data_IF_788992975957
#
_entry.id   IF_788992975957
#
_cell.length_a   1.000
_cell.length_b   1.000
_cell.length_c   1.000
_cell.angle_alpha   90.00
_cell.angle_beta   90.00
_cell.angle_gamma   90.00
#
_symmetry.space_group_name_H-M   'P 1'
#
loop_
_entity.id
_entity.type
_entity.pdbx_description
1 polymer ?
#
# COMPACT_ATOMS: atom_id res chain seq x y z
N UNK A 1 0.56 -32.35 -14.86
CA UNK A 1 -0.38 -31.26 -15.32
C UNK A 1 -1.43 -31.74 -15.09
N UNK A 2 -2.73 -31.33 -15.22
CA UNK A 2 -3.81 -31.79 -14.76
C UNK A 2 -5.11 -31.21 -15.55
N UNK A 3 -6.05 -31.55 -15.87
CA UNK A 3 -6.95 -31.00 -16.61
C UNK A 3 -8.20 -30.89 -15.23
N UNK A 4 -8.94 -30.04 -15.42
CA UNK A 4 -9.74 -29.75 -14.41
C UNK A 4 -11.56 -29.79 -14.53
N UNK A 5 -11.89 -31.02 -14.33
CA UNK A 5 -13.03 -30.47 -14.72
C UNK A 5 -14.33 -30.45 -12.83
N UNK A 6 -14.31 -29.41 -12.66
CA UNK A 6 -15.46 -29.12 -11.50
C UNK A 6 -14.20 -29.33 -10.47
N UNK A 7 -14.75 -30.36 -9.82
CA UNK A 7 -14.00 -31.29 -8.32
C UNK A 7 -13.33 -32.27 -8.82
N UNK A 8 -13.38 -32.49 -10.05
CA UNK A 8 -13.02 -33.77 -10.87
C UNK A 8 -11.39 -33.28 -11.57
N UNK A 9 -10.45 -34.42 -11.49
CA UNK A 9 -8.83 -33.96 -11.98
C UNK A 9 -8.46 -35.51 -12.86
N UNK A 10 -8.03 -35.14 -13.95
CA UNK A 10 -7.89 -35.91 -14.87
C UNK A 10 -6.03 -35.25 -15.30
N UNK A 11 -5.75 -36.62 -15.38
CA UNK A 11 -4.16 -36.41 -15.40
C UNK A 11 -3.65 -36.34 -17.00
N UNK A 12 -2.54 -35.18 -17.05
CA UNK A 12 -2.46 -34.86 -18.88
C UNK A 12 -0.90 -35.03 -19.16
N UNK A 13 -0.72 -35.97 -19.84
CA UNK A 13 0.76 -36.15 -20.18
C UNK A 13 1.62 -34.80 -21.43
N UNK A 14 0.56 -33.89 -21.55
CA UNK A 14 0.50 -32.56 -22.68
C UNK A 14 -0.43 -31.99 -22.73
N UNK A 15 0.34 -30.47 -22.94
CA UNK A 15 -1.06 -28.99 -23.19
C UNK A 15 -0.41 -28.93 -24.25
N UNK A 16 -1.56 -27.83 -25.38
CA UNK A 16 -1.15 -27.22 -26.50
C UNK A 16 -1.30 -26.24 -26.28
N UNK A 17 -0.74 -25.14 -27.19
CA UNK A 17 -1.45 -23.68 -27.15
C UNK A 17 -2.48 -23.36 -27.24
N UNK A 18 -3.38 -22.39 -26.48
CA UNK A 18 -4.47 -22.28 -26.40
C UNK A 18 -5.19 -23.12 -25.06
N UNK A 19 -4.79 -24.13 -24.57
CA UNK A 19 -5.04 -24.86 -24.03
C UNK A 19 -4.51 -23.76 -22.27
N UNK A 20 -5.95 -24.76 -21.78
CA UNK A 20 -5.88 -23.91 -19.74
C UNK A 20 -5.47 -25.42 -18.91
N UNK A 21 -5.03 -25.45 -18.70
CA UNK A 21 -4.71 -26.61 -17.31
C UNK A 21 -4.22 -26.32 -16.18
N UNK A 22 -4.23 -27.22 -15.02
CA UNK A 22 -3.14 -27.01 -13.73
C UNK A 22 -2.08 -27.51 -13.77
N UNK A 23 -1.62 -26.62 -13.27
CA UNK A 23 0.18 -27.38 -12.75
C UNK A 23 0.74 -27.47 -11.71
N UNK A 24 1.02 -28.47 -10.38
CA UNK A 24 1.28 -28.65 -9.18
C UNK A 24 3.08 -28.55 -9.34
N UNK A 25 3.48 -28.31 -8.26
CA UNK A 25 4.93 -28.43 -7.78
C UNK A 25 6.04 -27.27 -8.42
N UNK A 26 5.23 -25.68 -8.69
CA UNK A 26 6.17 -25.06 -8.98
C UNK A 26 6.18 -24.07 -7.39
N UNK A 27 7.70 -23.44 -6.86
CA UNK A 27 7.82 -23.40 -5.77
C UNK A 27 7.72 -21.70 -5.51
N UNK A 28 8.24 -21.37 -6.97
CA UNK A 28 8.22 -19.77 -7.02
C UNK A 28 7.91 -18.81 -8.07
N UNK A 29 6.46 -19.84 -8.46
CA UNK A 29 6.08 -19.22 -9.46
C UNK A 29 4.66 -18.60 -8.95
N UNK A 30 4.28 -17.10 -9.22
CA UNK A 30 3.43 -16.17 -8.62
C UNK A 30 2.10 -16.40 -9.65
N UNK A 31 0.88 -15.75 -9.19
CA UNK A 31 -0.09 -15.02 -10.27
C UNK A 31 0.40 -13.86 -10.88
N UNK A 32 0.79 -14.51 -12.48
CA UNK A 32 0.74 -13.32 -13.42
C UNK A 32 2.39 -13.36 -14.27
N UNK A 33 3.14 -14.57 -13.66
CA UNK A 33 4.21 -15.30 -13.96
C UNK A 33 4.24 -15.60 -15.48
N UNK A 34 5.26 -15.68 -16.47
CA UNK A 34 5.46 -16.42 -17.69
C UNK A 34 6.50 -17.66 -17.50
N UNK A 35 5.67 -18.67 -17.68
CA UNK A 35 6.66 -20.15 -17.72
C UNK A 35 7.03 -20.10 -19.27
N UNK A 36 8.37 -20.24 -19.19
CA UNK A 36 8.85 -20.21 -21.43
C UNK A 36 9.81 -21.62 -20.46
N UNK A 37 10.41 -22.03 -22.25
CA UNK A 37 11.72 -22.82 -22.63
C UNK A 37 12.85 -21.70 -22.04
N UNK A 38 13.82 -22.56 -21.52
CA UNK A 38 15.38 -21.60 -21.02
C UNK A 38 15.52 -21.63 -22.57
N UNK A 39 15.64 -22.08 -23.05
CA UNK A 39 16.60 -21.67 -24.51
C UNK A 39 15.91 -20.41 -25.34
N UNK A 40 14.85 -20.61 -24.99
CA UNK A 40 13.68 -19.65 -25.79
C UNK A 40 12.73 -18.90 -25.01
N UNK A 41 13.86 -17.74 -23.98
CA UNK A 41 12.68 -16.87 -23.33
C UNK A 41 12.27 -16.34 -23.71
N UNK A 42 10.74 -15.62 -23.23
CA UNK A 42 10.06 -15.26 -23.90
C UNK A 42 9.07 -14.58 -22.51
N UNK A 43 9.16 -13.04 -22.59
CA UNK A 43 7.95 -13.08 -21.29
C UNK A 43 6.58 -12.52 -22.19
N UNK A 44 5.15 -13.13 -21.69
CA UNK A 44 4.28 -12.83 -21.79
C UNK A 44 3.67 -11.07 -21.15
N UNK A 45 2.57 -10.75 -21.84
CA UNK A 45 2.25 -9.22 -20.96
C UNK A 45 2.37 -9.61 -19.18
N UNK A 46 2.67 -8.54 -18.69
CA UNK A 46 2.78 -8.78 -17.52
C UNK A 46 1.83 -7.73 -17.19
N UNK A 47 1.00 -8.23 -16.23
CA UNK A 47 -0.08 -7.66 -15.15
C UNK A 47 0.57 -6.37 -14.30
N UNK A 48 -0.22 -5.47 -14.21
CA UNK A 48 0.19 -4.57 -12.99
C UNK A 48 -1.07 -4.73 -11.83
N UNK A 49 -0.81 -4.81 -10.87
CA UNK A 49 -1.60 -5.20 -9.99
C UNK A 49 -1.93 -3.48 -8.85
N UNK A 50 -2.65 -3.16 -9.19
CA UNK A 50 -2.80 -1.91 -7.97
C UNK A 50 -2.72 -2.29 -6.09
N UNK A 51 -1.75 -1.68 -5.56
CA UNK A 51 -1.36 -1.63 -4.34
C UNK A 51 -2.84 -1.69 -3.76
N UNK A 52 -3.06 -2.63 -2.46
CA UNK A 52 -3.70 -2.36 -1.24
C UNK A 52 -4.57 -1.01 -0.42
N UNK A 53 -5.80 -0.85 -0.63
CA UNK A 53 -6.00 0.33 -0.16
C UNK A 53 -7.03 0.49 1.48
N UNK A 54 -7.38 -0.62 1.31
CA UNK A 54 -8.08 -1.22 2.98
C UNK A 54 -6.88 -1.91 3.66
N UNK A 55 -6.90 -1.65 5.14
CA UNK A 55 -6.15 -2.20 6.46
C UNK A 55 -7.00 -3.06 7.36
N UNK A 56 -6.42 -3.93 7.99
CA UNK A 56 -7.26 -4.49 9.37
C UNK A 56 -6.60 -5.10 9.72
N UNK A 57 -6.14 -4.67 11.13
CA UNK A 57 -6.01 -5.87 12.29
C UNK A 57 -6.13 -7.14 12.32
N UNK A 58 -5.91 -8.48 12.42
CA UNK A 58 -6.08 -9.36 12.48
C UNK A 58 -5.21 -10.57 13.68
N UNK A 59 -6.20 -11.19 14.25
CA UNK A 59 -5.60 -11.71 15.74
C UNK A 59 -5.90 -13.34 15.81
N UNK A 60 -5.30 -14.66 15.82
CA UNK A 60 -5.59 -15.61 16.00
C UNK A 60 -6.59 -15.83 17.00
N UNK A 61 -7.67 -16.54 17.34
CA UNK A 61 -8.05 -16.80 18.81
C UNK A 61 -7.30 -17.83 19.79
N UNK A 62 -6.45 -18.50 19.44
CA UNK A 62 -5.89 -19.03 19.94
C UNK A 62 -4.02 -19.00 19.84
N UNK A 63 -3.17 -19.05 20.64
CA UNK A 63 -2.00 -18.78 20.25
C UNK A 63 -1.29 -20.42 19.16
N UNK A 64 -1.76 -21.52 19.33
CA UNK A 64 -1.90 -22.58 18.60
C UNK A 64 -2.41 -22.03 17.06
N UNK A 65 -3.23 -21.27 17.16
CA UNK A 65 -3.36 -20.55 15.50
C UNK A 65 -2.05 -20.18 14.82
N UNK A 66 -1.91 -19.00 15.90
CA UNK A 66 -0.47 -18.10 15.16
C UNK A 66 0.53 -18.54 13.83
N UNK A 67 1.16 -19.93 14.28
CA UNK A 67 2.01 -20.23 12.65
C UNK A 67 1.23 -20.31 11.78
N UNK A 68 -0.33 -21.51 11.88
CA UNK A 68 -1.00 -22.00 11.01
C UNK A 68 -1.30 -20.31 10.17
N UNK A 69 -1.69 -19.34 11.19
CA UNK A 69 -2.08 -18.01 10.26
C UNK A 69 -1.36 -17.52 9.59
N UNK A 70 0.02 -17.81 10.41
CA UNK A 70 0.93 -17.11 9.35
C UNK A 70 0.97 -17.87 7.63
N UNK A 71 1.38 -18.75 7.76
CA UNK A 71 1.21 -19.95 6.47
C UNK A 71 0.45 -19.70 6.17
N UNK A 72 -1.24 -19.90 6.51
CA UNK A 72 -2.09 -19.37 5.26
C UNK A 72 -2.09 -17.82 5.06
N UNK A 73 -1.88 -16.82 5.81
CA UNK A 73 -1.59 -15.59 4.96
C UNK A 73 -0.98 -15.92 3.69
N UNK A 74 0.54 -16.42 4.20
CA UNK A 74 1.41 -16.55 3.00
C UNK A 74 0.88 -17.26 1.56
N UNK A 75 0.32 -18.25 1.88
CA UNK A 75 -0.54 -19.22 0.80
C UNK A 75 -1.28 -18.26 -0.06
N UNK A 76 -2.33 -17.40 0.60
CA UNK A 76 -3.07 -16.06 0.15
C UNK A 76 -2.68 -15.37 -0.54
N UNK A 77 -1.82 -14.79 0.07
CA UNK A 77 -0.87 -13.98 -0.69
C UNK A 77 -0.46 -14.35 -2.33
N UNK A 78 0.70 -15.47 -2.02
CA UNK A 78 0.70 -16.05 -3.16
C UNK A 78 -0.03 -16.46 -4.47
N UNK A 79 -1.69 -16.25 -3.95
CA UNK A 79 -2.92 -16.44 -5.30
C UNK A 79 -2.96 -15.29 -5.69
N UNK A 80 -2.67 -14.14 -4.85
CA UNK A 80 -3.92 -12.84 -4.77
C UNK A 80 -2.21 -11.57 -4.98
N UNK A 81 -1.93 -11.37 -5.67
CA UNK A 81 -0.70 -10.16 -6.13
C UNK A 81 -1.55 -8.98 -5.17
N UNK A 82 -3.06 -8.55 -5.08
CA UNK A 82 -3.52 -7.35 -4.57
C UNK A 82 -3.34 -7.31 -3.21
N UNK A 83 -3.62 -8.51 -2.40
CA UNK A 83 -3.44 -9.33 -0.98
C UNK A 83 -2.11 -8.81 -0.45
N UNK A 84 -1.88 -8.52 0.91
CA UNK A 84 -0.72 -8.57 1.48
C UNK A 84 -1.17 -8.80 3.28
N UNK A 85 -0.09 -9.25 3.57
CA UNK A 85 -0.29 -9.27 4.80
C UNK A 85 1.18 -9.20 5.93
N UNK A 86 1.37 -8.37 6.55
CA UNK A 86 2.50 -7.83 7.48
C UNK A 86 2.06 -8.15 8.67
N UNK A 87 3.24 -8.00 9.85
CA UNK A 87 3.50 -7.71 10.96
C UNK A 87 3.91 -5.89 11.14
N UNK A 88 2.88 -5.44 12.41
CA UNK A 88 3.32 -4.39 12.55
C UNK A 88 4.43 -3.79 13.70
N UNK A 89 5.31 -3.85 13.35
CA UNK A 89 6.66 -3.34 14.01
C UNK A 89 6.41 -2.80 15.29
N UNK A 90 5.61 -2.07 15.55
CA UNK A 90 5.38 -1.35 17.12
C UNK A 90 4.40 -1.96 17.44
N UNK A 91 3.39 -2.13 17.05
CA UNK A 91 1.98 -2.79 18.00
C UNK A 91 2.53 -4.83 18.10
N UNK A 92 3.06 -5.36 16.90
CA UNK A 92 3.30 -6.95 17.32
C UNK A 92 2.16 -7.19 16.55
N UNK A 93 0.79 -6.61 16.06
CA UNK A 93 -0.27 -6.86 15.29
C UNK A 93 -0.23 -7.51 14.20
N UNK A 94 -0.56 -8.42 13.15
CA UNK A 94 -0.91 -9.31 12.18
C UNK A 94 -1.98 -8.10 11.74
N UNK A 95 -1.13 -7.40 10.53
CA UNK A 95 -2.21 -6.38 9.60
C UNK A 95 -2.10 -7.21 8.27
N UNK A 96 -3.77 -7.33 7.46
CA UNK A 96 -3.77 -7.88 6.35
C UNK A 96 -4.69 -6.61 5.32
N UNK A 97 -4.14 -6.81 4.22
CA UNK A 97 -3.98 -5.16 2.88
C UNK A 97 -4.94 -5.92 2.05
N UNK A 98 -5.74 -5.21 1.25
CA UNK A 98 -6.45 -5.66 0.09
C UNK A 98 -7.23 -4.69 -0.47
N UNK A 99 -8.03 -4.95 -1.73
CA UNK A 99 -8.86 -3.99 -2.46
C UNK A 99 -10.10 -3.11 -1.87
N UNK A 100 -10.89 -3.74 -0.58
CA UNK A 100 -11.90 -3.54 -0.10
C UNK A 100 -12.31 -4.35 0.98
N UNK A 101 -13.65 -4.03 1.62
CA UNK A 101 -14.00 -4.42 2.76
C UNK A 101 -14.83 -6.08 2.53
N UNK A 102 -14.99 -6.29 0.92
CA UNK A 102 -15.50 -7.67 0.53
C UNK A 102 -14.27 -8.31 0.26
N UNK A 103 -13.50 -8.35 -0.20
CA UNK A 103 -12.09 -8.73 -0.59
C UNK A 103 -11.28 -9.15 0.81
N UNK A 104 -11.59 -8.83 2.16
CA UNK A 104 -10.91 -8.98 3.39
C UNK A 104 -11.73 -10.12 3.70
N UNK A 105 -13.48 -9.86 3.88
CA UNK A 105 -13.76 -10.67 4.66
C UNK A 105 -13.78 -11.59 3.81
N UNK A 106 -13.73 -12.27 2.29
CA UNK A 106 -13.80 -13.57 1.81
C UNK A 106 -12.20 -13.72 2.17
N UNK A 107 -11.37 -13.17 2.12
CA UNK A 107 -9.90 -13.30 2.75
C UNK A 107 -10.20 -14.33 4.10
N UNK A 108 -10.91 -13.32 5.23
CA UNK A 108 -11.20 -13.84 6.83
C UNK A 108 -11.68 -15.22 6.00
N UNK A 109 -12.79 -15.17 5.74
CA UNK A 109 -14.12 -16.77 5.73
C UNK A 109 -12.70 -18.02 5.01
N UNK A 110 -12.32 -17.44 3.69
CA UNK A 110 -10.71 -18.70 3.64
C UNK A 110 -10.15 -18.90 4.99
N UNK A 111 -9.74 -17.92 5.54
CA UNK A 111 -8.85 -18.62 6.65
C UNK A 111 -9.75 -19.33 7.96
N UNK A 112 -11.06 -19.21 7.85
CA UNK A 112 -11.99 -20.13 8.47
C UNK A 112 -11.84 -21.32 8.07
N UNK A 113 -12.47 -21.67 6.78
CA UNK A 113 -12.91 -22.64 6.34
C UNK A 113 -12.01 -23.56 5.33
N UNK A 114 -11.02 -22.88 4.84
CA UNK A 114 -10.27 -23.84 4.12
C UNK A 114 -8.82 -24.35 5.26
N UNK A 115 -8.61 -23.01 5.73
CA UNK A 115 -7.34 -23.09 6.71
C UNK A 115 -7.88 -23.65 8.47
N UNK A 116 -8.72 -23.50 8.48
CA UNK A 116 -9.04 -23.84 9.78
C UNK A 116 -8.82 -23.17 10.93
N UNK A 117 -8.44 -21.44 10.59
CA UNK A 117 -8.04 -20.70 11.49
C UNK A 117 -9.42 -19.91 11.97
N UNK A 118 -9.78 -19.81 13.11
CA UNK A 118 -10.27 -18.89 13.62
C UNK A 118 -9.62 -17.34 14.25
N UNK A 119 -10.21 -16.27 13.57
CA UNK A 119 -9.30 -14.72 13.82
C UNK A 119 -10.13 -13.81 14.26
N UNK A 120 -9.95 -13.39 15.79
CA UNK A 120 -10.48 -11.58 15.41
C UNK A 120 -10.03 -10.91 14.48
N UNK A 121 -10.94 -9.46 14.31
CA UNK A 121 -11.09 -8.85 12.96
C UNK A 121 -11.13 -7.89 13.59
N UNK A 122 -10.33 -6.91 13.55
CA UNK A 122 -10.17 -4.91 13.72
C UNK A 122 -11.36 -4.32 12.76
N UNK A 123 -11.55 -3.05 13.49
CA UNK A 123 -12.63 -2.21 12.04
C UNK A 123 -11.36 -2.24 10.71
N UNK A 124 -11.98 -2.07 9.75
CA UNK A 124 -10.85 -1.72 8.87
C UNK A 124 -10.74 -0.01 9.12
N UNK A 125 -9.63 0.07 8.28
CA UNK A 125 -8.73 1.25 7.95
C UNK A 125 -8.37 1.78 6.49
N UNK A 126 -8.24 2.87 6.43
CA UNK A 126 -8.11 3.40 4.66
C UNK A 126 -6.90 3.52 4.52
N UNK A 127 -6.14 3.22 4.16
CA UNK A 127 -4.78 3.39 3.89
C UNK A 127 -4.28 4.54 3.14
N UNK A 128 -4.27 5.64 3.85
CA UNK A 128 -3.50 6.75 3.56
C UNK A 128 -2.23 6.79 2.89
N UNK A 129 -1.72 7.41 2.72
CA UNK A 129 -0.41 8.06 2.08
C UNK A 129 -0.12 9.43 2.56
N UNK A 130 1.60 9.44 2.77
CA UNK A 130 2.04 10.83 2.70
C UNK A 130 2.82 11.39 1.70
N UNK A 131 2.76 12.86 1.10
CA UNK A 131 3.43 13.03 0.18
C UNK A 131 4.24 14.62 0.65
N UNK A 132 5.25 15.30 -0.40
CA UNK A 132 5.27 16.24 -0.28
C UNK A 132 4.88 17.42 -1.45
N UNK A 133 4.63 18.35 -1.18
CA UNK A 133 3.94 18.92 -2.01
C UNK A 133 5.08 20.35 -3.02
N UNK A 134 6.32 20.34 -2.10
CA UNK A 134 7.69 21.21 -2.36
C UNK A 134 8.28 20.52 -2.12
N UNK A 135 9.57 21.81 -2.53
CA UNK A 135 10.82 21.09 -2.58
C UNK A 135 11.87 21.62 -0.75
N UNK A 136 12.86 20.62 -0.60
CA UNK A 136 13.40 21.40 0.26
C UNK A 136 14.95 21.12 0.45
N UNK A 137 15.80 21.78 1.03
CA UNK A 137 17.37 21.97 1.19
C UNK A 137 17.39 21.42 2.71
N UNK A 138 18.25 20.45 3.18
CA UNK A 138 18.57 20.07 4.36
C UNK A 138 19.99 19.87 4.89
N UNK A 139 20.66 20.20 5.97
CA UNK A 139 22.12 20.46 6.18
C UNK A 139 21.50 19.19 7.67
N UNK A 140 21.94 17.96 7.67
CA UNK A 140 21.96 17.31 8.77
C UNK A 140 23.14 16.60 9.31
N UNK A 141 23.68 16.56 10.31
CA UNK A 141 24.31 16.08 11.43
C UNK A 141 23.78 15.54 12.72
N UNK A 142 24.22 13.83 12.57
CA UNK A 142 24.07 13.36 13.56
C UNK A 142 25.42 13.02 14.23
N UNK A 143 25.64 13.58 15.57
CA UNK A 143 26.89 13.53 16.28
C UNK A 143 26.64 12.33 17.73
N UNK A 144 26.67 11.65 18.00
CA UNK A 144 26.68 11.02 19.34
C UNK A 144 27.88 10.11 19.60
N UNK A 145 28.19 11.16 21.22
CA UNK A 145 29.58 10.32 21.60
C UNK A 145 28.95 9.78 23.20
N UNK A 146 29.54 8.46 23.22
CA UNK A 146 29.11 7.71 25.05
C UNK A 146 30.33 7.32 24.96
N UNK A 147 31.03 7.09 25.15
CA UNK A 147 32.66 7.12 26.31
C UNK A 147 33.28 5.14 25.10
N UNK A 148 34.17 6.05 24.33
CA UNK A 148 34.67 5.00 23.60
C UNK A 148 34.85 5.93 21.99
N UNK A 149 33.99 4.62 21.02
CA UNK A 149 34.34 5.13 19.52
C UNK A 149 32.91 6.09 19.12
N UNK A 150 33.01 7.37 18.75
CA UNK A 150 31.72 8.14 18.43
C UNK A 150 31.11 7.70 17.51
N UNK A 151 29.74 8.24 17.00
CA UNK A 151 29.04 8.05 15.87
C UNK A 151 29.29 9.66 15.11
N UNK A 152 28.97 9.65 13.75
CA UNK A 152 28.83 10.64 13.18
C UNK A 152 28.69 11.11 11.55
N UNK A 153 27.90 11.25 10.99
CA UNK A 153 27.00 11.21 9.48
C UNK A 153 26.61 12.47 9.65
N UNK A 154 27.23 13.33 8.38
CA UNK A 154 27.02 14.80 7.71
C UNK A 154 26.24 14.52 6.34
N UNK A 155 24.54 14.54 6.39
CA UNK A 155 24.35 14.87 4.93
C UNK A 155 23.47 16.17 4.44
N UNK A 156 24.40 17.11 3.11
CA UNK A 156 23.14 17.99 2.51
C UNK A 156 22.44 17.38 1.47
N UNK A 157 21.28 17.34 1.57
CA UNK A 157 19.97 16.91 0.64
C UNK A 157 18.95 18.11 0.21
N UNK A 158 18.59 17.57 -1.19
CA UNK A 158 16.93 17.88 -1.77
C UNK A 158 16.15 16.88 -1.79
N UNK A 159 15.04 17.11 -1.16
CA UNK A 159 14.16 16.45 -1.61
C UNK A 159 13.39 17.20 -2.33
N UNK A 160 12.48 16.48 -3.37
CA UNK A 160 11.24 17.09 -4.08
C UNK A 160 10.41 16.13 -4.18
N UNK A 161 8.87 16.25 -4.74
CA UNK A 161 8.16 15.47 -5.08
C UNK A 161 8.14 14.63 -6.65
N UNK A 162 7.73 13.30 -6.41
CA UNK A 162 8.33 12.75 -7.95
C UNK A 162 6.47 12.44 -7.99
N UNK A 163 6.31 11.50 -9.18
CA UNK A 163 5.13 11.73 -9.88
C UNK A 163 4.52 10.44 -8.58
N UNK A 164 2.98 10.36 -8.78
CA UNK A 164 2.61 9.69 -7.67
C UNK A 164 2.54 8.47 -8.37
N UNK A 165 3.34 7.00 -7.54
CA UNK A 165 2.81 5.45 -7.91
C UNK A 165 4.88 5.65 -8.99
N UNK A 166 5.53 6.46 -8.52
CA UNK A 166 6.89 6.21 -9.23
C UNK A 166 7.75 5.50 -7.99
N UNK A 167 7.41 6.03 -6.50
CA UNK A 167 8.26 5.81 -5.93
C UNK A 167 9.29 6.49 -5.33
N UNK A 168 10.31 5.86 -4.80
CA UNK A 168 11.90 6.24 -4.57
C UNK A 168 12.86 6.54 -5.41
N UNK A 169 13.07 7.59 -5.94
CA UNK A 169 14.32 8.00 -6.31
C UNK A 169 15.47 8.82 -5.46
N UNK A 170 16.71 7.78 -5.78
CA UNK A 170 18.15 8.38 -5.45
C UNK A 170 18.94 9.00 -6.26
N UNK A 171 19.54 10.49 -5.83
CA UNK A 171 20.72 11.02 -6.90
C UNK A 171 21.36 10.95 -6.11
N UNK A 172 23.05 10.88 -6.79
CA UNK A 172 24.45 11.45 -5.56
C UNK A 172 24.87 12.32 -6.87
N UNK A 173 24.92 13.54 -6.22
CA UNK A 173 25.71 14.51 -6.64
C UNK A 173 27.24 15.00 -5.81
N UNK A 174 27.60 14.00 -4.91
CA UNK A 174 28.41 14.58 -3.87
C UNK A 174 29.96 14.52 -4.95
N UNK A 175 30.23 15.59 -4.79
CA UNK A 175 31.69 15.70 -5.74
C UNK A 175 33.21 15.45 -4.84
N UNK A 176 34.37 15.66 -4.71
CA UNK A 176 35.14 15.61 -4.33
C UNK A 176 35.91 14.17 -3.17
N UNK A 177 34.74 13.31 -3.30
CA UNK A 177 35.37 12.20 -2.23
C UNK A 177 34.50 12.74 -0.92
N UNK A 178 33.67 13.91 -0.21
CA UNK A 178 33.52 14.53 1.12
C UNK A 178 32.51 13.75 1.39
N UNK A 179 31.77 12.70 1.06
CA UNK A 179 31.20 11.46 1.95
C UNK A 179 32.30 10.57 1.28
N UNK A 180 32.81 9.47 1.21
CA UNK A 180 33.19 7.90 1.47
C UNK A 180 32.03 7.25 0.54
N UNK A 181 32.69 6.72 -0.92
CA UNK A 181 31.73 6.07 -1.54
C UNK A 181 31.09 4.75 -0.87
N UNK A 182 31.69 3.98 -0.24
CA UNK A 182 30.98 3.19 1.00
C UNK A 182 30.27 3.70 1.71
N UNK A 183 29.45 5.12 2.09
CA UNK A 183 28.75 5.13 3.21
C UNK A 183 27.18 5.69 2.34
N UNK A 184 27.32 5.90 0.92
CA UNK A 184 26.32 6.01 -0.17
C UNK A 184 25.21 5.21 -0.20
N UNK A 185 25.30 4.25 0.06
CA UNK A 185 24.23 3.40 0.09
C UNK A 185 23.35 2.85 1.05
N UNK A 186 24.22 3.30 2.02
CA UNK A 186 23.65 3.44 3.89
C UNK A 186 22.41 4.59 3.77
N UNK A 187 23.26 5.86 3.24
CA UNK A 187 22.09 7.07 2.87
C UNK A 187 20.78 6.43 2.10
N UNK A 188 21.00 5.98 0.99
CA UNK A 188 20.19 5.51 0.14
C UNK A 188 19.20 4.81 1.31
N UNK A 189 19.42 3.66 1.98
CA UNK A 189 18.67 2.68 2.73
C UNK A 189 17.95 3.69 3.77
N UNK A 190 19.04 4.48 4.40
CA UNK A 190 18.20 5.46 5.83
C UNK A 190 17.00 5.54 4.95
N UNK A 191 16.97 6.70 3.86
CA UNK A 191 16.02 7.43 3.29
C UNK A 191 15.08 6.54 2.65
N UNK A 192 15.07 5.24 2.64
CA UNK A 192 14.25 4.20 2.26
C UNK A 192 13.06 3.97 3.26
N UNK A 193 13.73 3.12 4.09
CA UNK A 193 13.81 2.68 5.66
C UNK A 193 12.46 4.01 6.35
N UNK A 194 13.01 5.18 5.94
CA UNK A 194 12.29 6.30 6.47
C UNK A 194 11.14 6.89 5.90
N UNK A 195 10.66 6.57 4.79
CA UNK A 195 9.93 6.48 4.12
C UNK A 195 8.71 5.61 4.12
N UNK A 196 8.65 4.33 5.09
CA UNK A 196 7.60 3.84 5.08
C UNK A 196 6.84 4.15 6.52
N UNK A 197 7.68 5.28 7.20
CA UNK A 197 7.18 5.90 8.11
C UNK A 197 6.85 7.07 8.32
N UNK A 198 5.95 7.98 7.08
CA UNK A 198 5.55 9.02 7.06
C UNK A 198 6.02 10.10 8.39
N UNK A 199 6.34 11.78 8.01
CA UNK A 199 6.84 12.30 8.88
C UNK A 199 5.58 13.05 10.13
N UNK A 200 4.38 13.16 9.18
CA UNK A 200 3.34 13.43 9.67
C UNK A 200 2.07 12.64 10.55
N UNK A 201 1.76 12.10 9.84
CA UNK A 201 1.14 10.72 10.69
C UNK A 201 1.77 9.80 10.80
N UNK A 202 2.55 9.02 9.86
CA UNK A 202 3.31 7.74 10.04
C UNK A 202 2.50 7.08 8.95
N UNK A 203 1.89 7.66 7.92
CA UNK A 203 1.88 7.28 6.83
C UNK A 203 2.70 6.49 5.43
N UNK A 204 2.73 5.56 4.70
CA UNK A 204 3.90 5.30 4.26
C UNK A 204 4.03 6.88 2.84
N UNK A 205 5.01 7.24 2.76
CA UNK A 205 5.24 8.24 1.70
C UNK A 205 5.05 7.42 0.41
N UNK A 206 4.19 8.13 -0.14
CA UNK A 206 3.97 7.39 -1.66
C UNK A 206 5.18 7.43 -2.61
N UNK A 207 5.97 9.06 -2.96
CA UNK A 207 6.28 8.91 -3.77
C UNK A 207 7.29 10.32 -3.74
N UNK A 208 8.99 9.90 -3.72
CA UNK A 208 9.84 11.04 -3.51
C UNK A 208 11.12 10.50 -4.07
N UNK A 209 11.96 12.56 -4.61
CA UNK A 209 13.28 11.94 -5.03
C UNK A 209 14.24 12.96 -4.04
N UNK A 210 15.38 12.21 -3.90
CA UNK A 210 16.27 12.60 -2.90
C UNK A 210 17.42 12.82 -3.58
N UNK A 211 18.15 14.16 -3.81
CA UNK A 211 19.56 14.28 -4.10
C UNK A 211 20.80 14.39 -2.96
N UNK A 212 21.48 13.75 -2.53
CA UNK A 212 22.55 13.80 -1.66
C UNK A 212 23.48 15.03 -2.69
N UNK A 213 23.37 16.28 -1.81
CA UNK A 213 24.54 17.08 -2.49
C UNK A 213 26.00 17.27 -2.14
N UNK A 214 26.24 17.15 -0.68
CA UNK A 214 27.30 16.90 -0.26
C UNK A 214 27.24 16.31 1.43
N UNK A 215 28.24 16.20 1.98
CA UNK A 215 28.37 16.31 3.43
C UNK A 215 29.61 16.15 4.21
N UNK A 216 30.09 15.62 5.27
CA UNK A 216 31.35 15.18 5.59
C UNK A 216 31.21 13.53 6.14
N UNK A 217 32.37 13.44 6.52
CA UNK A 217 32.61 12.19 7.47
C UNK A 217 33.72 12.51 8.44
N UNK A 218 33.99 11.75 9.76
CA UNK A 218 34.61 11.48 10.99
C UNK A 218 35.45 10.00 10.61
N UNK A 219 37.11 9.79 10.02
CA UNK A 219 37.87 8.96 9.56
C UNK A 219 37.54 8.24 11.11
N UNK A 220 37.21 8.16 12.25
CA UNK A 220 36.94 7.07 13.69
C UNK A 220 35.57 7.11 13.72
N UNK A 221 34.78 7.86 13.82
CA UNK A 221 33.82 7.88 14.08
C UNK A 221 32.33 8.11 12.84
N UNK A 222 32.59 7.70 11.98
CA UNK A 222 31.85 7.68 10.79
C UNK A 222 32.08 5.83 10.16
N UNK A 223 30.39 5.77 10.36
CA UNK A 223 30.13 4.38 9.46
C UNK A 223 28.75 4.09 8.75
N UNK A 224 28.23 2.62 8.61
CA UNK A 224 26.98 3.09 7.60
C UNK A 224 25.90 3.28 8.43
N UNK A 225 25.74 3.00 9.17
CA UNK A 225 24.84 3.02 10.98
C UNK A 225 24.68 4.73 11.30
N UNK A 226 25.78 5.35 11.30
CA UNK A 226 25.42 6.48 11.19
C UNK A 226 24.85 7.23 9.94
N UNK A 227 25.61 7.03 9.07
CA UNK A 227 24.58 7.77 8.17
C UNK A 227 23.11 6.78 7.53
N UNK A 228 23.02 5.93 8.03
CA UNK A 228 21.69 5.34 7.76
C UNK A 228 20.75 6.07 8.72
N UNK A 229 20.95 6.31 9.96
CA UNK A 229 20.82 7.38 11.12
C UNK A 229 19.89 8.73 10.46
N UNK A 230 21.62 8.99 9.89
CA UNK A 230 21.69 10.46 9.91
C UNK A 230 20.86 10.95 8.72
N UNK A 231 20.65 10.17 7.67
CA UNK A 231 19.21 10.54 6.29
C UNK A 231 18.02 9.95 7.15
N UNK A 232 17.68 9.08 8.26
CA UNK A 232 16.54 8.98 8.56
C UNK A 232 16.69 10.48 9.32
N UNK A 233 16.96 11.35 10.17
CA UNK A 233 16.55 12.46 10.35
C UNK A 233 16.56 13.36 9.44
N UNK A 234 17.73 13.35 8.49
CA UNK A 234 17.30 14.03 7.33
C UNK A 234 15.91 14.24 6.81
N UNK A 235 15.53 13.07 6.55
CA UNK A 235 14.36 12.86 6.34
C UNK A 235 13.36 13.68 7.13
N UNK A 236 12.98 13.37 8.31
CA UNK A 236 11.84 13.36 9.48
C UNK A 236 12.13 15.48 9.40
N UNK A 237 13.63 15.67 9.04
CA UNK A 237 13.62 17.59 9.35
C UNK A 237 12.78 18.07 7.67
N UNK A 238 13.17 17.37 6.62
CA UNK A 238 12.87 18.01 5.28
C UNK A 238 11.75 17.77 5.07
N UNK A 239 11.01 16.49 5.26
CA UNK A 239 9.39 16.08 5.19
C UNK A 239 8.59 17.23 5.06
N UNK A 240 8.59 17.89 6.63
CA UNK A 240 7.56 19.17 7.17
C UNK A 240 7.68 20.30 6.35
N UNK A 241 9.13 20.66 5.92
CA UNK A 241 9.91 21.98 4.92
C UNK A 241 9.26 21.89 4.00
N UNK A 242 9.25 20.67 3.26
CA UNK A 242 8.65 20.47 1.59
C UNK A 242 7.19 20.66 2.17
N UNK A 243 6.84 20.79 2.61
CA UNK A 243 5.13 20.71 3.06
C UNK A 243 4.81 19.37 2.83
N UNK A 244 4.69 18.66 3.62
CA UNK A 244 3.73 17.38 3.78
C UNK A 244 2.21 17.52 3.98
N UNK A 245 1.63 16.24 3.10
CA UNK A 245 0.33 16.47 3.14
C UNK A 245 -0.07 14.98 3.06
N UNK A 246 -1.28 14.83 3.47
CA UNK A 246 -1.89 13.20 3.49
C UNK A 246 -2.85 13.06 2.39
N UNK A 247 -2.65 11.90 1.86
CA UNK A 247 -3.49 11.58 0.64
C UNK A 247 -4.66 10.02 0.69
N UNK A 248 -5.41 10.39 0.43
CA UNK A 248 -6.89 9.63 0.29
C UNK A 248 -6.59 8.13 -1.12
N UNK A 249 -7.46 7.42 -0.50
CA UNK A 249 -7.28 6.40 -2.23
C UNK A 249 -9.03 7.08 -2.62
N UNK A 250 -9.13 7.32 -4.11
CA UNK A 250 -10.49 7.45 -4.88
C UNK A 250 -10.60 6.74 -5.27
N UNK A 251 -12.00 6.01 -5.06
CA UNK A 251 -12.45 5.16 -6.00
C UNK A 251 -13.24 5.31 -7.16
N UNK A 252 -13.23 4.52 -8.28
CA UNK A 252 -14.07 4.47 -8.91
C UNK A 252 -15.01 4.06 -9.02
N UNK A 253 -16.34 4.23 -8.55
CA UNK A 253 -17.55 3.68 -8.34
C UNK A 253 -18.51 3.57 -10.02
N UNK A 254 -19.10 2.51 -10.10
CA UNK A 254 -20.12 2.71 -11.38
C UNK A 254 -21.08 1.72 -10.39
N UNK A 255 -22.35 2.42 -10.70
CA UNK A 255 -23.82 2.21 -10.12
C UNK A 255 -24.76 1.77 -11.39
N UNK A 256 -25.34 0.84 -11.32
CA UNK A 256 -26.40 0.43 -12.06
C UNK A 256 -27.75 0.52 -11.89
N UNK A 257 -28.80 1.08 -12.11
CA UNK A 257 -29.85 1.74 -11.16
C UNK A 257 -30.98 1.52 -12.40
N UNK A 258 -32.25 1.17 -11.95
CA UNK A 258 -33.91 1.81 -12.15
C UNK A 258 -33.54 3.54 -13.12
N UNK A 259 -34.15 4.20 -13.89
CA UNK A 259 -34.15 5.87 -14.26
C UNK A 259 -34.73 6.42 -12.82
N UNK A 260 -35.83 5.86 -11.98
CA UNK A 260 -36.44 6.18 -10.80
C UNK A 260 -35.27 6.57 -9.65
N UNK A 261 -34.45 5.63 -9.46
CA UNK A 261 -33.44 5.87 -8.55
C UNK A 261 -32.21 6.75 -8.34
N UNK A 262 -32.28 6.76 -9.82
CA UNK A 262 -30.62 7.83 -10.15
C UNK A 262 -30.71 8.94 -9.02
N UNK A 263 -31.36 9.59 -8.99
CA UNK A 263 -31.84 11.05 -8.79
C UNK A 263 -31.17 10.97 -6.89
N UNK A 264 -31.34 9.67 -6.12
CA UNK A 264 -31.08 9.64 -5.33
C UNK A 264 -29.89 9.32 -4.59
N UNK A 265 -29.37 8.39 -5.91
CA UNK A 265 -27.97 7.56 -5.90
C UNK A 265 -26.96 8.80 -6.25
N UNK A 266 -27.28 9.80 -6.91
CA UNK A 266 -26.65 10.85 -7.21
C UNK A 266 -26.40 11.34 -5.92
N UNK A 267 -27.23 11.71 -5.07
CA UNK A 267 -27.65 12.59 -4.16
C UNK A 267 -27.17 11.78 -2.86
N UNK A 268 -26.66 10.60 -2.79
CA UNK A 268 -25.90 10.01 -1.78
C UNK A 268 -24.41 10.11 -2.22
N UNK A 269 -24.42 9.63 -3.55
CA UNK A 269 -22.62 10.06 -4.01
C UNK A 269 -22.65 11.13 -3.27
N UNK A 270 -22.78 12.49 -3.90
CA UNK A 270 -22.59 13.59 -3.33
C UNK A 270 -22.28 14.01 -2.12
N UNK A 271 -23.25 13.32 -1.35
CA UNK A 271 -22.90 13.15 0.10
C UNK A 271 -21.92 12.67 0.51
N UNK A 272 -21.42 11.89 -0.12
CA UNK A 272 -20.16 10.73 0.15
C UNK A 272 -18.66 11.58 -0.32
N UNK A 273 -18.92 12.89 -1.09
CA UNK A 273 -17.45 13.86 -1.08
C UNK A 273 -17.41 13.06 -2.60
N UNK A 274 -18.23 12.27 -3.52
CA UNK A 274 -18.40 11.95 -5.05
C UNK A 274 -18.14 12.97 -5.73
N UNK A 275 -17.93 12.79 -7.00
CA UNK A 275 -17.79 13.26 -7.80
C UNK A 275 -18.22 12.48 -9.20
N UNK A 276 -19.45 12.74 -9.45
CA UNK A 276 -20.05 12.48 -10.80
C UNK A 276 -19.24 12.54 -11.82
N UNK A 277 -19.07 11.57 -13.04
CA UNK A 277 -17.86 11.80 -13.76
C UNK A 277 -18.72 11.49 -15.03
N UNK A 278 -19.85 10.74 -15.05
CA UNK A 278 -20.63 10.47 -16.37
C UNK A 278 -21.84 9.43 -16.09
N UNK A 279 -22.90 9.34 -17.05
CA UNK A 279 -23.82 9.17 -17.21
C UNK A 279 -24.19 8.08 -18.21
N UNK A 280 -24.70 7.09 -18.12
CA UNK A 280 -24.58 6.22 -19.65
C UNK A 280 -26.27 5.50 -19.53
N UNK A 281 -26.66 5.33 -20.64
CA UNK A 281 -28.17 4.19 -20.60
C UNK A 281 -27.45 3.12 -21.20
N UNK A 282 -27.38 1.92 -20.59
CA UNK A 282 -27.94 0.36 -20.70
C UNK A 282 -28.80 0.09 -21.17
N UNK A 283 -29.45 -0.32 -22.07
CA UNK A 283 -31.15 -0.86 -22.20
C UNK A 283 -31.79 0.22 -21.52
N UNK A 284 -32.54 0.10 -20.39
CA UNK A 284 -33.59 0.16 -19.45
C UNK A 284 -33.01 0.74 -18.43
N UNK A 285 -31.91 0.15 -18.00
CA UNK A 285 -31.09 0.70 -16.97
C UNK A 285 -29.90 2.17 -16.52
N UNK A 286 -29.59 2.72 -15.91
CA UNK A 286 -28.95 3.90 -15.68
C UNK A 286 -27.67 3.48 -15.48
N UNK A 287 -26.53 4.21 -15.74
CA UNK A 287 -24.80 3.80 -15.15
C UNK A 287 -24.97 4.78 -14.95
N UNK A 288 -24.54 5.10 -13.17
CA UNK A 288 -24.08 6.50 -12.77
C UNK A 288 -22.14 5.90 -12.35
N UNK A 289 -21.64 7.06 -13.05
CA UNK A 289 -19.78 6.56 -12.75
C UNK A 289 -19.55 8.27 -11.92
N UNK A 290 -18.46 7.39 -10.99
CA UNK A 290 -18.28 8.81 -10.34
C UNK A 290 -17.20 8.07 -9.24
N UNK A 291 -16.11 9.42 -8.92
CA UNK A 291 -14.83 9.20 -8.12
C UNK A 291 -15.34 9.45 -6.77
N UNK A 292 -15.36 8.75 -6.03
CA UNK A 292 -15.43 8.76 -4.13
C UNK A 292 -14.36 8.10 -3.43
N UNK A 293 -14.03 9.10 -2.29
CA UNK A 293 -12.93 8.74 -1.57
C UNK A 293 -13.69 6.93 -1.12
N UNK A 294 -12.80 6.60 -0.64
CA UNK A 294 -13.16 5.27 0.24
C UNK A 294 -13.14 5.20 1.57
N UNK A 295 -13.32 6.37 2.00
CA UNK A 295 -13.69 6.36 3.55
C UNK A 295 -14.83 6.31 3.46
N UNK A 296 -15.90 7.36 2.67
CA UNK A 296 -17.14 7.70 2.63
C UNK A 296 -17.67 6.46 2.16
N UNK A 297 -17.12 5.34 1.30
CA UNK A 297 -17.88 4.12 0.74
C UNK A 297 -18.00 2.83 1.83
N UNK A 298 -17.42 2.96 3.24
CA UNK A 298 -17.87 1.87 3.84
C UNK A 298 -19.17 1.54 4.40
N UNK A 299 -20.00 0.50 3.75
CA UNK A 299 -21.14 0.29 4.07
C UNK A 299 -21.89 0.80 3.24
N UNK A 300 -21.40 1.36 1.95
CA UNK A 300 -22.26 1.57 1.13
C UNK A 300 -23.20 1.17 0.29
N UNK A 301 -22.76 0.08 0.15
CA UNK A 301 -23.77 -1.51 -0.58
C UNK A 301 -24.71 -1.56 0.51
N UNK A 302 -25.12 -1.42 1.33
CA UNK A 302 -26.42 -1.65 1.94
C UNK A 302 -27.25 -0.63 2.27
N UNK A 303 -26.83 0.95 2.24
CA UNK A 303 -27.56 1.97 1.34
C UNK A 303 -28.25 1.74 0.28
N UNK A 304 -27.05 1.68 -0.63
CA UNK A 304 -27.43 1.73 -2.11
C UNK A 304 -29.19 0.56 -1.82
N UNK A 305 -28.98 -0.78 -1.80
CA UNK A 305 -30.17 -1.39 -1.08
C UNK A 305 -31.18 -0.93 -1.01
N UNK A 306 -31.37 -0.07 0.16
CA UNK A 306 -32.08 0.61 0.95
C UNK A 306 -32.89 1.91 -0.07
N UNK A 307 -32.08 2.14 -0.74
CA UNK A 307 -32.85 3.22 -1.68
C UNK A 307 -33.23 3.10 -2.98
N UNK A 308 -32.67 1.54 -3.59
CA UNK A 308 -32.96 1.14 -4.84
C UNK A 308 -34.04 0.06 -4.50
N UNK A 309 -34.27 -0.47 -3.29
CA UNK A 309 -35.11 -1.44 -3.19
C UNK A 309 -34.65 -2.86 -3.44
N UNK A 310 -33.35 -2.90 -3.21
CA UNK A 310 -32.43 -3.81 -4.23
C UNK A 310 -32.35 -4.01 -5.70
N UNK A 311 -32.57 -3.04 -6.16
CA UNK A 311 -32.74 -3.11 -7.51
C UNK A 311 -31.44 -2.70 -8.42
N UNK A 312 -30.50 -1.44 -7.33
CA UNK A 312 -29.45 -1.11 -8.38
C UNK A 312 -27.96 -2.18 -7.86
N UNK A 313 -27.44 -1.91 -8.40
CA UNK A 313 -25.67 -2.97 -8.22
C UNK A 313 -24.48 -2.27 -8.45
N UNK A 314 -23.70 -2.09 -7.64
CA UNK A 314 -22.60 -1.54 -8.08
C UNK A 314 -21.05 -2.18 -7.79
N UNK A 315 -20.36 -1.29 -8.72
CA UNK A 315 -18.96 -1.61 -8.38
C UNK A 315 -17.48 -1.03 -8.43
N UNK A 316 -16.76 -1.53 -7.48
CA UNK A 316 -15.87 -0.75 -6.83
C UNK A 316 -14.64 -0.53 -7.30
N UNK A 317 -13.74 0.47 -7.90
CA UNK A 317 -12.06 0.13 -8.09
C UNK A 317 -11.34 1.31 -8.21
N UNK A 318 -10.51 0.80 -7.37
CA UNK A 318 -9.38 1.47 -6.84
C UNK A 318 -8.59 2.87 -8.27
N UNK A 319 -8.73 3.89 -8.11
CA UNK A 319 -8.56 4.71 -9.15
C UNK A 319 -7.22 5.23 -9.27
N UNK A 320 -6.94 6.13 -8.07
CA UNK A 320 -6.07 6.98 -7.17
C UNK A 320 -5.92 7.28 -6.39
N UNK A 321 -4.69 8.07 -5.91
CA UNK A 321 -4.66 9.13 -4.66
C UNK A 321 -4.95 10.45 -4.71
N UNK A 322 -5.74 11.00 -3.67
CA UNK A 322 -5.84 12.61 -3.95
C UNK A 322 -5.45 13.39 -2.53
N UNK A 323 -5.44 14.34 -2.48
CA UNK A 323 -4.84 15.38 -0.93
C UNK A 323 -6.51 15.15 -0.43
N UNK A 324 -6.00 15.34 0.77
CA UNK A 324 -7.43 15.13 1.97
C UNK A 324 -7.65 16.17 2.04
N UNK A 325 -8.44 16.88 2.07
CA UNK A 325 -9.40 18.35 2.57
C UNK A 325 -8.45 18.78 3.74
N UNK A 326 -7.93 19.60 4.01
CA UNK A 326 -7.73 19.94 5.40
C UNK A 326 -7.76 20.13 6.58
N UNK A 327 -9.41 20.42 6.70
CA UNK A 327 -10.35 19.94 8.12
C UNK A 327 -10.52 18.53 8.37
N UNK A 328 -10.17 17.44 7.53
CA UNK A 328 -10.15 16.27 7.68
C UNK A 328 -8.98 15.11 7.91
N UNK A 329 -7.99 16.30 7.27
CA UNK A 329 -5.99 15.76 7.12
C UNK A 329 -6.10 16.18 8.75
N UNK A 330 -6.48 17.21 9.50
CA UNK A 330 -6.04 17.35 11.08
C UNK A 330 -6.76 16.26 11.46
N UNK A 331 -7.93 15.87 11.06
CA UNK A 331 -8.58 14.83 12.55
C UNK A 331 -7.62 13.32 12.41
N UNK A 332 -7.75 13.18 10.99
CA UNK A 332 -6.56 11.75 10.41
C UNK A 332 -5.55 11.92 11.44
N UNK A 333 -4.45 13.17 11.52
CA UNK A 333 -3.13 13.61 12.26
C UNK A 333 -3.41 13.22 13.51
N UNK A 334 -4.80 13.97 14.00
CA UNK A 334 -4.34 13.66 15.39
C UNK A 334 -5.10 12.43 15.60
N UNK A 335 -6.20 11.45 15.06
CA UNK A 335 -6.28 10.29 15.85
C UNK A 335 -4.82 9.34 15.73
N UNK A 336 -3.92 9.61 14.70
CA UNK A 336 -2.70 9.17 14.17
C UNK A 336 -1.52 9.73 15.76
N UNK A 337 -1.55 10.44 16.17
CA UNK A 337 -0.83 11.13 17.19
C UNK A 337 -1.51 10.51 18.40
N UNK A 338 -2.75 10.32 18.56
CA UNK A 338 -3.64 9.62 19.58
C UNK A 338 -2.95 8.21 20.05
N UNK A 339 -3.06 7.25 19.05
CA UNK A 339 -2.60 6.16 18.58
C UNK A 339 -1.16 5.79 19.16
N UNK A 340 -0.38 6.74 19.38
CA UNK A 340 1.42 7.20 19.79
C UNK A 340 1.57 7.19 20.54
N UNK A 341 0.17 8.25 21.73
CA UNK A 341 0.57 7.91 22.51
C UNK A 341 -0.10 7.25 23.70
N UNK A 342 -0.87 6.53 23.47
CA UNK A 342 -1.08 5.33 23.99
C UNK A 342 -0.58 4.04 23.98
N UNK A 343 1.03 4.24 23.56
CA UNK A 343 1.99 2.89 23.15
C UNK A 343 3.21 3.45 23.98
N UNK A 344 3.28 4.73 24.29
CA UNK A 344 4.22 5.03 24.93
C UNK A 344 4.21 4.91 26.67
#
# INVERSE_FOLDING_TARGET
ILQMHANKRAELDKVYSGDIAAAVGFKFTTTGDTICDEQHPVILESMEFPEPVIELAIEPKTKAGQGKMGEALAKLAEEDPTFRAHTNTETGQTIIAGMGELHLDIIVDRLLREFKVEANVGAPQVAYKETITGNADVDMKYKRQSGGSGQYGHVKIRVEPNESGKGYEFSNDVVGGSIPKEFIPAVQKGFAAAMANGALAGYTMDSMKVTLKDGSFHPVDSDQLSFEICARNGYRNAAPKAGSVIKEPIMSVEVVTPEENMGDIIGDLNKRRGQVTGMESKGTARVVKAKVPLSEMFGYVTVLRTISSGRATSSMEFSHFEEVPANLAKEIIEKASGKRKDIE
#
